data_IF_988187980089
#
_entry.id   IF_988187980089
#
_cell.length_a   1.000
_cell.length_b   1.000
_cell.length_c   1.000
_cell.angle_alpha   90.00
_cell.angle_beta   90.00
_cell.angle_gamma   90.00
#
_symmetry.space_group_name_H-M   'P 1'
#
loop_
_entity.id
_entity.type
_entity.pdbx_description
1 polymer ?
#
# COMPACT_ATOMS: atom_id res chain seq x y z
N UNK A 1 11.91 12.19 5.92
CA UNK A 1 12.74 11.66 5.63
C UNK A 1 12.42 10.43 7.19
N UNK A 2 12.83 9.13 6.88
CA UNK A 2 13.01 7.72 8.15
C UNK A 2 14.18 7.46 7.99
N UNK A 3 14.73 6.97 9.01
CA UNK A 3 15.56 6.12 9.35
C UNK A 3 15.32 4.30 8.74
N UNK A 4 15.48 3.65 7.93
CA UNK A 4 15.36 2.48 7.47
C UNK A 4 16.05 1.77 7.86
N UNK A 5 16.36 0.42 7.59
CA UNK A 5 17.32 -0.36 7.94
C UNK A 5 18.37 -0.92 6.96
N UNK A 6 19.52 -1.00 7.11
CA UNK A 6 21.13 -0.87 6.15
C UNK A 6 20.48 -1.67 4.39
N UNK A 7 20.22 -3.07 4.49
CA UNK A 7 19.85 -3.85 3.28
C UNK A 7 18.54 -3.45 2.78
N UNK A 8 17.58 -2.27 2.99
CA UNK A 8 16.92 -1.74 2.58
C UNK A 8 17.21 -0.51 1.98
N UNK A 9 18.44 0.01 2.35
CA UNK A 9 17.94 1.82 2.10
C UNK A 9 18.72 1.88 0.44
N UNK A 10 19.33 0.57 -0.39
CA UNK A 10 19.63 0.92 -1.40
C UNK A 10 18.05 1.38 -2.44
N UNK A 11 17.50 0.89 -2.22
CA UNK A 11 15.99 1.22 -2.40
C UNK A 11 15.38 2.30 -2.27
N UNK A 12 15.82 3.43 -1.74
CA UNK A 12 15.37 4.68 -1.71
C UNK A 12 16.09 5.53 -1.99
N UNK A 13 15.82 6.91 -2.37
CA UNK A 13 16.77 8.23 -2.09
C UNK A 13 17.32 8.40 -0.73
N UNK A 14 18.58 7.74 -0.71
CA UNK A 14 19.31 8.19 0.72
C UNK A 14 19.95 9.81 0.88
N UNK A 15 20.10 10.57 1.82
CA UNK A 15 19.63 11.56 2.04
C UNK A 15 21.27 11.77 3.21
N UNK A 16 22.24 13.14 3.09
CA UNK A 16 23.38 12.94 4.48
C UNK A 16 22.92 14.31 4.54
N UNK A 17 23.07 15.01 6.03
CA UNK A 17 22.70 16.09 6.58
C UNK A 17 23.90 16.60 7.06
N UNK A 18 23.86 17.59 7.63
CA UNK A 18 24.82 18.05 8.72
C UNK A 18 23.90 18.30 9.90
N UNK A 19 24.69 18.96 11.34
CA UNK A 19 24.20 18.81 12.12
C UNK A 19 23.09 19.88 12.30
N UNK A 20 22.90 20.75 11.50
CA UNK A 20 21.51 21.75 11.89
C UNK A 20 20.82 20.81 10.37
N UNK A 21 20.85 19.93 10.25
CA UNK A 21 19.70 19.17 9.30
C UNK A 21 19.46 19.35 8.36
N UNK A 22 20.21 20.65 7.57
CA UNK A 22 20.67 20.67 6.05
C UNK A 22 21.02 19.32 5.18
N UNK A 23 20.27 19.49 3.73
CA UNK A 23 20.96 18.09 2.93
C UNK A 23 21.92 18.71 2.40
N UNK A 24 23.08 17.83 2.63
CA UNK A 24 24.28 18.14 1.32
C UNK A 24 25.19 17.53 0.69
N UNK A 25 23.88 16.04 1.06
CA UNK A 25 24.04 14.98 -0.54
C UNK A 25 22.54 14.11 -0.47
N UNK A 26 22.68 13.80 -2.10
CA UNK A 26 21.90 13.35 -2.18
C UNK A 26 21.98 11.97 -3.01
N UNK A 27 21.47 10.79 -2.77
CA UNK A 27 22.21 9.56 -3.68
C UNK A 27 20.75 8.66 -4.33
N UNK A 28 20.25 8.96 -5.18
CA UNK A 28 18.67 8.33 -5.74
C UNK A 28 18.93 6.63 -5.64
N UNK A 29 18.85 5.88 -4.76
CA UNK A 29 18.86 4.10 -5.18
C UNK A 29 20.11 3.94 -5.05
N UNK A 30 20.94 4.72 -4.46
CA UNK A 30 22.72 4.08 -4.47
C UNK A 30 22.64 2.48 -4.22
N UNK A 31 23.84 1.93 -4.90
CA UNK A 31 24.33 0.88 -4.70
C UNK A 31 24.82 0.03 -3.18
N UNK A 32 25.31 1.28 -3.25
CA UNK A 32 26.07 1.71 -2.02
C UNK A 32 26.07 2.68 -0.63
N UNK A 33 24.59 2.36 0.08
CA UNK A 33 24.23 3.65 0.58
C UNK A 33 25.33 4.24 1.63
N UNK A 34 25.70 5.60 1.79
CA UNK A 34 26.31 6.60 2.60
C UNK A 34 25.67 6.56 3.94
N UNK A 35 24.11 6.39 4.40
CA UNK A 35 23.27 6.79 5.33
C UNK A 35 22.05 5.65 4.98
N UNK A 36 21.37 5.38 5.85
CA UNK A 36 20.48 4.92 6.07
C UNK A 36 18.92 5.63 6.33
N UNK A 37 19.58 7.25 6.37
CA UNK A 37 18.30 8.24 6.21
C UNK A 37 17.60 8.01 4.72
N UNK A 38 16.24 7.81 4.61
CA UNK A 38 16.10 7.66 3.38
C UNK A 38 14.81 8.54 3.27
N UNK A 39 14.77 9.19 1.66
CA UNK A 39 13.73 10.09 1.25
C UNK A 39 12.15 9.02 1.70
N UNK A 40 11.23 9.89 1.97
CA UNK A 40 9.91 9.20 1.97
C UNK A 40 9.12 9.59 0.82
N UNK A 41 10.15 10.19 -0.40
CA UNK A 41 8.81 10.93 -0.87
C UNK A 41 8.46 12.44 -0.74
N UNK A 42 8.02 12.49 0.46
CA UNK A 42 7.26 13.79 0.71
C UNK A 42 7.91 15.35 0.67
N UNK A 43 7.76 15.90 -0.06
CA UNK A 43 8.64 17.58 -0.20
C UNK A 43 7.75 18.44 -0.07
N UNK A 44 7.96 19.94 0.68
CA UNK A 44 7.59 20.72 0.59
C UNK A 44 7.95 21.79 0.22
N UNK A 45 7.74 22.50 -0.79
CA UNK A 45 8.89 23.64 -1.53
C UNK A 45 7.68 24.94 -1.16
N UNK A 46 8.41 26.03 -1.66
CA UNK A 46 8.06 27.40 -1.95
C UNK A 46 7.02 27.45 -3.40
N UNK A 47 5.97 27.55 -3.66
CA UNK A 47 5.35 26.98 -5.35
C UNK A 47 6.65 27.91 -6.32
N UNK A 48 6.99 29.05 -5.84
CA UNK A 48 7.81 30.04 -6.74
C UNK A 48 9.13 29.50 -7.36
N UNK A 49 9.78 28.46 -6.31
CA UNK A 49 10.90 27.81 -6.61
C UNK A 49 10.80 26.42 -7.32
N UNK A 50 9.75 25.63 -6.64
CA UNK A 50 8.96 24.37 -7.43
C UNK A 50 8.56 24.94 -8.85
N UNK A 51 7.85 26.05 -9.21
CA UNK A 51 7.89 26.06 -10.56
C UNK A 51 9.15 26.53 -11.32
N UNK A 52 10.02 27.31 -10.82
CA UNK A 52 11.23 27.52 -11.42
C UNK A 52 11.84 26.41 -11.83
N UNK A 53 12.02 25.52 -11.38
CA UNK A 53 12.98 24.43 -11.23
C UNK A 53 12.11 23.08 -12.25
N UNK A 54 10.79 23.02 -12.11
CA UNK A 54 10.50 22.15 -13.36
C UNK A 54 10.15 22.75 -14.69
N UNK A 55 10.55 24.11 -14.95
CA UNK A 55 10.33 24.94 -16.02
C UNK A 55 11.90 24.54 -16.65
N UNK A 56 12.63 24.96 -15.77
CA UNK A 56 14.35 24.36 -16.10
C UNK A 56 14.63 23.02 -16.51
N UNK A 57 13.91 21.74 -16.06
CA UNK A 57 13.88 20.68 -15.37
C UNK A 57 13.27 20.30 -17.29
N UNK A 58 12.14 20.86 -17.59
CA UNK A 58 11.46 20.55 -18.89
C UNK A 58 12.33 21.28 -19.97
N UNK A 59 12.87 21.95 -19.97
CA UNK A 59 14.06 22.77 -20.84
C UNK A 59 15.40 21.81 -21.25
N UNK A 60 15.52 21.26 -20.31
CA UNK A 60 16.64 20.45 -20.14
C UNK A 60 16.36 18.91 -21.20
N UNK A 61 17.28 18.85 -22.73
CA UNK A 61 17.02 17.11 -23.00
C UNK A 61 17.30 16.25 -22.00
N UNK A 62 18.53 16.60 -21.77
CA UNK A 62 19.66 15.49 -21.00
C UNK A 62 19.06 15.18 -19.80
N UNK A 63 17.68 15.65 -18.89
CA UNK A 63 16.77 15.42 -17.85
C UNK A 63 16.31 14.42 -17.94
N UNK A 64 16.21 13.53 -17.33
CA UNK A 64 15.22 11.99 -17.35
C UNK A 64 13.86 12.72 -16.42
N UNK A 65 13.73 13.61 -16.24
CA UNK A 65 12.07 14.29 -15.44
C UNK A 65 11.99 13.77 -14.14
N UNK A 66 12.99 13.57 -13.10
CA UNK A 66 13.08 12.52 -11.85
C UNK A 66 13.37 13.41 -10.87
N UNK A 67 12.41 13.57 -10.28
CA UNK A 67 12.76 14.23 -9.05
C UNK A 67 14.06 14.22 -8.20
N UNK A 68 14.31 12.87 -7.76
CA UNK A 68 15.72 12.95 -7.21
C UNK A 68 16.55 12.78 -8.00
N UNK A 69 16.67 12.31 -9.03
CA UNK A 69 18.11 12.55 -10.09
C UNK A 69 17.82 14.01 -10.71
N UNK A 70 17.11 14.27 -11.26
CA UNK A 70 17.32 15.72 -12.02
C UNK A 70 16.89 17.34 -10.77
N UNK A 71 15.36 17.09 -10.16
CA UNK A 71 15.34 18.30 -9.48
C UNK A 71 16.09 18.13 -8.26
N UNK A 72 16.46 18.04 -7.21
CA UNK A 72 17.21 17.58 -6.07
C UNK A 72 18.61 17.71 -6.06
N UNK A 73 19.07 16.89 -6.63
CA UNK A 73 20.61 17.14 -7.49
C UNK A 73 20.86 18.33 -7.62
N UNK A 74 20.07 19.35 -8.75
CA UNK A 74 19.95 20.86 -9.07
C UNK A 74 20.17 21.89 -7.82
N UNK A 75 18.83 21.56 -7.54
CA UNK A 75 19.10 22.37 -6.45
C UNK A 75 19.88 22.24 -5.23
N UNK A 76 20.89 21.29 -5.03
CA UNK A 76 22.20 21.16 -4.39
C UNK A 76 23.15 22.07 -4.52
N UNK A 77 23.12 21.43 -6.36
CA UNK A 77 24.08 22.28 -6.96
C UNK A 77 24.15 23.78 -7.32
N UNK A 78 22.90 24.36 -7.22
CA UNK A 78 22.89 25.58 -7.07
C UNK A 78 22.99 26.48 -5.95
N UNK A 79 23.07 25.36 -4.99
CA UNK A 79 23.57 25.99 -3.56
C UNK A 79 21.97 26.66 -2.83
N UNK A 80 21.00 25.68 -2.98
CA UNK A 80 19.54 26.01 -2.45
C UNK A 80 19.62 25.53 -1.26
N UNK A 81 18.89 25.88 -0.09
CA UNK A 81 18.76 25.89 1.18
C UNK A 81 17.85 24.59 0.96
N UNK A 82 17.83 22.85 1.28
CA UNK A 82 17.38 21.97 1.79
C UNK A 82 17.58 21.67 2.97
N UNK A 83 16.29 21.30 3.87
CA UNK A 83 16.28 20.81 5.07
C UNK A 83 15.78 19.22 5.21
N UNK A 84 16.08 18.30 6.13
CA UNK A 84 15.41 17.27 6.00
C UNK A 84 14.29 17.50 7.50
N UNK A 85 13.23 16.76 6.94
CA UNK A 85 12.46 17.13 8.40
C UNK A 85 12.41 15.38 8.87
N UNK A 86 12.99 15.00 9.98
CA UNK A 86 13.00 13.60 10.71
C UNK A 86 11.65 12.87 11.18
N UNK A 87 11.12 12.61 10.49
CA UNK A 87 9.50 11.92 10.48
C UNK A 87 9.56 10.53 11.37
N UNK A 88 9.06 11.06 12.95
CA UNK A 88 8.57 10.03 14.40
C UNK A 88 7.67 8.64 13.61
N UNK A 89 6.42 8.96 12.95
CA UNK A 89 5.51 8.73 13.28
C UNK A 89 5.77 7.06 12.06
N UNK A 90 4.38 6.49 11.42
CA UNK A 90 3.93 5.45 10.98
C UNK A 90 4.39 5.53 9.54
N UNK A 91 5.57 5.31 8.57
CA UNK A 91 5.95 5.26 7.59
C UNK A 91 6.14 3.95 6.83
N UNK A 92 5.30 3.41 5.76
CA UNK A 92 5.77 2.03 5.01
C UNK A 92 6.19 2.25 3.62
N UNK A 93 7.21 1.96 2.70
CA UNK A 93 6.92 2.04 1.47
C UNK A 93 6.33 0.60 0.97
N UNK A 94 4.99 0.99 -0.02
CA UNK A 94 4.45 -0.26 -0.59
C UNK A 94 4.91 -0.66 -1.77
N UNK A 95 6.00 -1.23 -1.98
CA UNK A 95 6.11 -2.01 -3.48
C UNK A 95 6.49 -3.50 -3.54
N UNK A 96 6.32 -4.17 -2.94
CA UNK A 96 6.01 -5.56 -3.10
C UNK A 96 4.43 -6.26 -2.33
N UNK A 97 3.88 -7.45 -2.63
CA UNK A 97 2.74 -8.38 -2.41
C UNK A 97 3.14 -8.23 -0.89
N UNK A 98 4.37 -8.56 0.03
CA UNK A 98 4.50 -8.38 1.61
C UNK A 98 4.29 -7.37 1.88
N UNK A 99 5.28 -6.41 1.17
CA UNK A 99 4.87 -4.73 1.90
C UNK A 99 3.45 -4.55 2.08
N UNK A 100 2.61 -4.69 1.12
CA UNK A 100 1.23 -4.27 1.06
C UNK A 100 0.21 -4.98 1.95
N UNK A 101 0.76 -6.55 2.12
CA UNK A 101 -0.19 -7.32 3.10
C UNK A 101 0.53 -6.96 4.38
N UNK A 102 1.75 -6.43 4.66
CA UNK A 102 2.15 -5.86 6.17
C UNK A 102 1.70 -5.09 6.19
N UNK A 103 1.36 -3.96 5.51
CA UNK A 103 0.95 -2.44 6.05
C UNK A 103 -0.55 -2.45 5.87
N UNK A 104 -1.21 -3.84 5.77
CA UNK A 104 -2.31 -3.71 6.03
C UNK A 104 -3.32 -4.66 7.58
N UNK A 105 -1.81 -5.56 7.61
CA UNK A 105 -1.46 -5.92 9.04
C UNK A 105 -1.16 -4.66 10.03
N UNK A 106 -0.47 -4.23 9.68
CA UNK A 106 0.25 -3.22 10.53
C UNK A 106 -0.73 -1.87 11.52
N UNK A 107 -2.15 -1.72 10.08
CA UNK A 107 -3.49 -0.94 11.06
C UNK A 107 -4.10 -2.30 11.84
N UNK A 108 -4.09 -3.57 12.12
CA UNK A 108 -4.91 -4.62 12.70
C UNK A 108 -4.14 -4.62 14.16
N UNK A 109 -3.08 -3.91 13.76
CA UNK A 109 -1.73 -4.45 15.35
C UNK A 109 -1.86 -3.28 15.45
N UNK A 110 -2.42 -1.83 15.14
CA UNK A 110 -2.55 -0.75 15.95
C UNK A 110 -1.23 0.12 15.51
N UNK A 111 -0.62 -0.34 15.09
CA UNK A 111 0.66 0.80 14.68
C UNK A 111 0.42 2.08 13.80
N UNK A 112 -0.95 2.05 13.48
CA UNK A 112 -1.25 3.84 12.78
C UNK A 112 -2.50 3.41 13.39
N UNK A 113 -2.74 5.03 14.07
CA UNK A 113 -4.34 5.02 13.93
C UNK A 113 -4.90 6.07 12.86
N UNK A 114 -5.92 5.44 12.64
CA UNK A 114 -6.32 6.18 11.13
C UNK A 114 -7.86 7.14 11.72
N UNK A 115 -7.93 8.30 11.51
CA UNK A 115 -9.46 9.42 11.52
C UNK A 115 -9.45 10.04 13.02
N UNK A 116 -8.12 10.20 13.26
CA UNK A 116 -7.84 10.91 14.44
C UNK A 116 -7.99 12.48 14.09
N UNK A 117 -8.16 13.10 14.97
CA UNK A 117 -8.95 14.51 14.75
C UNK A 117 -6.98 15.15 14.05
N UNK A 118 -5.95 14.61 15.39
CA UNK A 118 -4.95 15.27 14.78
C UNK A 118 -4.44 14.59 13.08
N UNK A 119 -5.30 13.65 12.78
CA UNK A 119 -4.50 13.63 11.55
C UNK A 119 -5.76 13.50 10.59
N UNK A 120 -6.14 14.72 10.13
CA UNK A 120 -7.64 15.10 9.22
C UNK A 120 -7.12 14.59 7.98
N UNK A 121 -7.53 13.30 7.56
CA UNK A 121 -7.61 12.65 6.02
C UNK A 121 -8.81 13.20 5.59
N UNK A 122 -8.30 14.50 4.66
CA UNK A 122 -9.98 14.68 4.00
C UNK A 122 -10.43 13.09 3.14
N UNK A 123 -11.01 12.64 3.56
CA UNK A 123 -11.07 10.92 2.60
C UNK A 123 -12.80 11.48 2.41
N UNK A 124 -12.92 12.38 1.88
CA UNK A 124 -14.67 12.45 1.76
C UNK A 124 -15.43 11.56 1.61
N UNK A 125 -15.00 10.20 1.61
CA UNK A 125 -15.05 9.16 2.06
C UNK A 125 -15.83 7.82 3.24
N UNK A 126 -14.65 8.30 4.17
CA UNK A 126 -14.36 7.40 5.14
C UNK A 126 -14.94 8.36 6.61
N UNK A 127 -16.34 8.90 6.58
CA UNK A 127 -16.82 8.86 7.89
C UNK A 127 -17.79 7.76 8.11
N UNK A 128 -17.41 7.67 9.36
CA UNK A 128 -17.40 6.68 10.04
C UNK A 128 -16.83 5.15 9.72
N UNK A 129 -15.97 5.16 11.07
CA UNK A 129 -15.90 3.99 11.65
C UNK A 129 -17.44 2.62 11.68
N UNK A 130 -17.24 1.97 10.90
CA UNK A 130 -17.77 0.59 10.84
C UNK A 130 -19.32 0.79 11.33
N UNK A 131 -20.11 1.04 9.85
CA UNK A 131 -21.42 0.16 9.94
C UNK A 131 -21.35 -1.07 10.46
N UNK A 132 -21.93 -1.69 11.45
CA UNK A 132 -22.26 -2.80 11.40
C UNK A 132 -22.96 -3.52 10.78
N UNK A 133 -23.36 -4.11 9.88
CA UNK A 133 -24.01 -5.41 9.54
C UNK A 133 -23.78 -6.74 9.52
N UNK A 134 -23.20 -7.16 10.68
CA UNK A 134 -23.23 -8.33 10.84
C UNK A 134 -24.94 -9.44 10.54
N UNK A 135 -24.75 -10.24 9.67
CA UNK A 135 -25.81 -10.71 9.70
C UNK A 135 -25.39 -11.91 10.52
N UNK A 136 -26.87 -12.52 10.64
CA UNK A 136 -26.57 -13.97 11.75
C UNK A 136 -25.70 -14.83 11.08
N UNK A 137 -25.01 -15.06 12.38
CA UNK A 137 -23.99 -16.31 11.96
C UNK A 137 -22.09 -15.44 11.73
N UNK A 138 -22.12 -14.42 11.72
CA UNK A 138 -20.67 -14.14 11.35
C UNK A 138 -20.02 -13.69 12.69
N UNK A 139 -18.63 -14.11 12.60
CA UNK A 139 -17.52 -14.13 13.73
C UNK A 139 -16.25 -13.36 13.24
N UNK A 140 -16.49 -12.20 14.19
CA UNK A 140 -15.25 -11.47 13.56
C UNK A 140 -14.29 -10.95 14.41
N UNK A 141 -12.88 -11.20 14.43
CA UNK A 141 -12.13 -11.16 15.31
C UNK A 141 -10.79 -10.06 15.14
N UNK A 142 -10.58 -9.03 15.38
CA UNK A 142 -9.00 -9.04 15.42
C UNK A 142 -9.16 -8.16 13.84
N UNK A 143 -10.28 -7.43 13.25
CA UNK A 143 -10.15 -7.16 11.97
C UNK A 143 -11.31 -6.29 11.86
N UNK A 144 -10.16 -5.49 9.94
CA UNK A 144 -10.97 -3.92 10.16
C UNK A 144 -11.96 -4.62 8.79
N UNK A 145 -13.51 -3.55 8.56
CA UNK A 145 -14.64 -4.40 8.21
C UNK A 145 -15.24 -2.94 7.61
N UNK A 146 -14.89 -2.18 6.34
CA UNK A 146 -15.43 -1.62 5.53
C UNK A 146 -17.00 -1.23 5.59
N UNK A 147 -17.64 -0.71 5.41
CA UNK A 147 -19.31 -0.14 4.71
C UNK A 147 -19.33 -1.11 3.30
N UNK A 148 -20.53 -1.61 3.67
CA UNK A 148 -20.99 -2.09 2.59
C UNK A 148 -20.99 -3.50 2.44
N UNK A 149 -19.72 -4.04 3.52
CA UNK A 149 -19.65 -5.56 3.84
C UNK A 149 -20.40 -6.34 3.94
N UNK A 150 -21.30 -7.54 3.35
CA UNK A 150 -22.04 -8.67 3.81
C UNK A 150 -21.29 -10.10 4.54
N UNK A 151 -21.27 -9.68 5.18
CA UNK A 151 -20.53 -11.27 5.76
C UNK A 151 -21.24 -12.28 6.99
N UNK A 152 -21.00 -13.47 6.69
CA UNK A 152 -21.71 -15.00 7.14
C UNK A 152 -20.71 -15.45 7.65
N UNK A 153 -19.25 -15.36 7.71
CA UNK A 153 -18.37 -16.36 8.14
C UNK A 153 -17.74 -15.99 9.52
N UNK A 154 -16.40 -16.83 9.58
CA UNK A 154 -15.10 -16.33 10.81
C UNK A 154 -14.42 -15.34 9.93
N UNK A 155 -14.12 -14.24 10.46
CA UNK A 155 -13.07 -13.49 9.93
C UNK A 155 -12.26 -12.83 11.23
N UNK A 156 -10.69 -13.11 10.43
CA UNK A 156 -9.92 -12.95 11.97
C UNK A 156 -8.61 -12.59 11.05
N UNK A 157 -8.05 -11.50 12.14
CA UNK A 157 -7.10 -10.40 11.44
C UNK A 157 -6.66 -10.27 9.88
N UNK A 158 -7.66 -10.23 9.74
CA UNK A 158 -8.25 -9.68 8.36
C UNK A 158 -9.06 -8.31 7.97
N UNK A 159 -8.76 -7.37 6.38
CA UNK A 159 -9.28 -6.57 6.24
C UNK A 159 -10.11 -6.98 5.18
N UNK A 160 -11.57 -6.39 5.45
CA UNK A 160 -12.41 -6.37 4.46
C UNK A 160 -12.63 -4.93 3.82
N UNK A 161 -12.44 -4.81 2.38
CA UNK A 161 -12.90 -3.52 1.92
C UNK A 161 -14.21 -3.95 1.24
N UNK A 162 -14.98 -2.49 0.69
CA UNK A 162 -16.23 -1.98 0.54
C UNK A 162 -16.58 -2.76 -0.89
N UNK A 163 -18.08 -3.03 0.31
CA UNK A 163 -18.93 -3.80 -0.93
C UNK A 163 -18.62 -5.70 -0.98
N UNK A 164 -17.39 -5.83 0.14
CA UNK A 164 -16.86 -7.08 0.39
C UNK A 164 -17.69 -8.13 0.75
N UNK A 165 -18.03 -9.44 -0.10
CA UNK A 165 -19.53 -10.62 0.13
C UNK A 165 -18.96 -11.54 0.56
N UNK A 166 -18.85 -11.65 1.80
CA UNK A 166 -18.24 -13.49 2.50
C UNK A 166 -19.69 -14.26 2.99
N UNK A 167 -19.50 -15.08 2.46
CA UNK A 167 -20.56 -16.76 2.62
C UNK A 167 -20.66 -17.22 4.15
N UNK A 168 -21.52 -17.98 4.00
CA UNK A 168 -21.75 -18.88 5.42
C UNK A 168 -20.60 -19.71 5.66
N UNK A 169 -20.28 -19.81 6.65
CA UNK A 169 -19.50 -20.96 6.98
C UNK A 169 -17.90 -21.13 6.63
N UNK A 170 -17.46 -19.62 5.59
CA UNK A 170 -16.29 -19.72 5.29
C UNK A 170 -15.36 -19.50 6.71
N UNK A 171 -14.03 -19.46 7.02
CA UNK A 171 -13.01 -19.27 7.23
C UNK A 171 -12.21 -18.23 6.76
N UNK A 172 -11.49 -16.95 7.11
CA UNK A 172 -10.88 -15.98 6.90
C UNK A 172 -9.82 -15.60 7.43
N UNK A 173 -8.39 -15.58 7.47
CA UNK A 173 -7.85 -15.62 8.29
C UNK A 173 -6.69 -14.92 7.63
N UNK A 174 -6.50 -13.41 8.40
CA UNK A 174 -4.43 -13.41 8.16
C UNK A 174 -4.75 -12.53 6.29
N UNK A 175 -5.90 -12.18 5.84
CA UNK A 175 -5.86 -11.82 4.76
C UNK A 175 -6.35 -10.77 4.43
N UNK A 176 -6.23 -9.92 3.60
CA UNK A 176 -7.02 -8.38 2.67
C UNK A 176 -7.66 -8.84 1.40
N UNK A 177 -9.17 -8.60 1.74
CA UNK A 177 -10.26 -8.45 0.58
C UNK A 177 -10.02 -7.23 0.11
N UNK A 178 -10.04 -7.09 -1.16
CA UNK A 178 -9.86 -5.75 -1.61
C UNK A 178 -11.54 -5.57 -2.07
N UNK A 179 -11.63 -4.29 -2.83
CA UNK A 179 -13.70 -4.00 -2.81
C UNK A 179 -14.25 -4.88 -3.65
N UNK A 180 -15.66 -4.56 -3.78
CA UNK A 180 -16.20 -5.90 -4.23
C UNK A 180 -16.12 -7.61 -4.27
N UNK A 181 -14.78 -8.20 -3.90
CA UNK A 181 -14.76 -9.32 -3.74
C UNK A 181 -15.60 -10.05 -2.99
N UNK A 182 -16.06 -11.77 -3.55
CA UNK A 182 -16.42 -12.32 -3.39
C UNK A 182 -16.18 -13.43 -2.98
N UNK A 183 -16.26 -14.35 -1.63
CA UNK A 183 -15.99 -15.50 -1.34
C UNK A 183 -17.39 -16.09 -0.93
N UNK A 184 -17.22 -17.25 -1.42
CA UNK A 184 -18.29 -18.23 -1.59
C UNK A 184 -18.23 -18.91 -0.01
N UNK A 185 -19.48 -19.97 0.13
CA UNK A 185 -19.75 -20.31 1.53
C UNK A 185 -18.63 -21.57 1.74
N UNK A 186 -18.50 -22.16 2.91
CA UNK A 186 -17.11 -23.14 3.08
C UNK A 186 -16.06 -22.70 2.87
N UNK A 187 -15.76 -21.86 2.23
CA UNK A 187 -14.82 -21.30 2.00
C UNK A 187 -13.46 -21.43 2.34
N UNK A 188 -12.08 -21.54 2.59
CA UNK A 188 -11.33 -21.65 3.55
C UNK A 188 -9.84 -20.92 3.40
N UNK A 189 -9.79 -19.64 3.50
CA UNK A 189 -8.60 -18.18 2.84
C UNK A 189 -8.00 -18.21 3.90
N UNK A 190 -6.25 -18.38 3.97
CA UNK A 190 -5.00 -17.95 4.83
C UNK A 190 -3.88 -17.36 4.19
N UNK A 191 -4.23 -16.05 4.88
CA UNK A 191 -2.37 -14.97 4.49
C UNK A 191 -2.60 -15.43 2.81
N UNK A 192 -4.03 -14.39 2.40
CA UNK A 192 -4.38 -13.59 1.26
C UNK A 192 -4.23 -12.52 0.96
N UNK A 193 -4.17 -12.09 -0.46
CA UNK A 193 -4.81 -10.73 -0.97
C UNK A 193 -5.54 -11.50 -1.95
N UNK A 194 -7.12 -11.29 -1.83
CA UNK A 194 -7.91 -11.30 -2.71
C UNK A 194 -8.32 -9.76 -3.37
N UNK A 195 -7.88 -9.80 -4.90
CA UNK A 195 -7.73 -9.27 -5.41
C UNK A 195 -9.45 -7.62 -6.31
N UNK A 196 -9.45 -6.94 -6.59
CA UNK A 196 -10.63 -6.31 -6.11
C UNK A 196 -12.30 -7.35 -7.77
N UNK A 197 -13.14 -7.36 -6.90
CA UNK A 197 -13.81 -8.08 -7.39
C UNK A 197 -14.09 -9.49 -7.87
N UNK A 198 -12.35 -10.22 -7.33
CA UNK A 198 -12.42 -11.55 -7.82
C UNK A 198 -14.17 -12.08 -6.79
N UNK A 199 -13.50 -13.61 -7.69
CA UNK A 199 -14.44 -14.26 -7.05
C UNK A 199 -14.37 -15.86 -6.69
N UNK A 200 -14.06 -16.11 -5.66
CA UNK A 200 -13.96 -17.05 -4.70
C UNK A 200 -14.84 -18.54 -4.03
N UNK A 201 -15.41 -19.70 -5.20
CA UNK A 201 -16.68 -20.11 -5.44
C UNK A 201 -16.41 -21.21 -3.82
N UNK A 202 -17.53 -21.69 -3.51
CA UNK A 202 -18.05 -22.53 -2.78
C UNK A 202 -17.06 -23.42 -2.36
N UNK A 203 -16.38 -23.56 -1.29
CA UNK A 203 -15.31 -24.91 -0.75
C UNK A 203 -14.15 -24.74 -1.10
N UNK A 204 -13.89 -23.53 -1.95
CA UNK A 204 -12.76 -23.16 -2.33
C UNK A 204 -11.56 -23.05 -1.09
N UNK A 205 -10.36 -23.02 -1.46
CA UNK A 205 -9.04 -23.58 -0.43
C UNK A 205 -7.72 -22.57 -1.22
N UNK A 206 -7.59 -21.50 -0.42
CA UNK A 206 -6.72 -20.36 -1.20
C UNK A 206 -5.38 -20.13 0.34
N UNK A 207 -4.69 -20.05 0.03
CA UNK A 207 -3.37 -20.21 0.89
C UNK A 207 -3.22 -21.28 2.43
N UNK A 208 -2.49 -21.83 2.65
CA UNK A 208 -2.11 -22.53 3.91
C UNK A 208 -1.34 -21.81 5.06
N UNK A 209 -0.91 -20.69 5.03
CA UNK A 209 -0.95 -19.53 5.76
C UNK A 209 0.79 -19.83 5.61
N UNK A 210 1.57 -20.23 4.94
CA UNK A 210 3.25 -20.36 4.51
C UNK A 210 3.54 -19.17 3.88
N UNK A 211 2.68 -18.84 2.99
CA UNK A 211 3.54 -17.93 2.26
C UNK A 211 1.85 -16.78 1.73
N UNK A 212 1.96 -15.63 1.14
CA UNK A 212 0.93 -14.95 0.79
C UNK A 212 0.65 -15.57 -0.57
N UNK A 213 -0.80 -16.30 -0.57
CA UNK A 213 -0.98 -16.05 -2.16
C UNK A 213 -2.04 -15.02 -2.76
N UNK A 214 -1.99 -14.61 -3.85
CA UNK A 214 -2.66 -13.53 -4.43
C UNK A 214 -3.63 -14.20 -5.80
N UNK A 215 -4.71 -13.23 -5.79
CA UNK A 215 -5.93 -13.38 -6.43
C UNK A 215 -6.45 -12.30 -7.28
N UNK A 216 -6.21 -12.33 -8.81
CA UNK A 216 -5.84 -11.05 -9.58
C UNK A 216 -6.88 -10.59 -9.50
N UNK A 217 -6.98 -9.41 -9.63
CA UNK A 217 -8.62 -8.78 -9.65
C UNK A 217 -9.19 -9.32 -10.94
N UNK A 218 -11.08 -9.56 -10.55
CA UNK A 218 -11.76 -10.37 -11.35
C UNK A 218 -11.65 -11.76 -11.62
N UNK A 219 -10.58 -12.05 -10.66
CA UNK A 219 -10.03 -13.36 -11.32
C UNK A 219 -11.31 -14.40 -10.28
N UNK A 220 -11.48 -15.66 -11.01
CA UNK A 220 -12.44 -16.37 -10.14
C UNK A 220 -11.76 -17.86 -9.99
N UNK A 221 -11.46 -18.10 -8.89
CA UNK A 221 -11.04 -19.38 -7.86
C UNK A 221 -12.38 -20.28 -7.83
N UNK A 222 -12.02 -21.50 -8.84
CA UNK A 222 -13.30 -22.29 -8.87
C UNK A 222 -13.62 -23.35 -7.50
N UNK A 223 -14.67 -23.82 -7.46
CA UNK A 223 -14.91 -24.57 -6.42
C UNK A 223 -13.92 -25.79 -5.97
N UNK A 224 -13.94 -26.64 -4.74
CA UNK A 224 -13.25 -27.22 -4.41
C UNK A 224 -11.40 -27.11 -5.48
N UNK A 225 -11.01 -26.01 -5.43
CA UNK A 225 -9.73 -25.88 -6.11
C UNK A 225 -8.95 -25.41 -4.89
N UNK A 226 -8.03 -25.78 -4.86
CA UNK A 226 -6.68 -25.98 -3.49
C UNK A 226 -5.85 -24.96 -4.43
N UNK A 227 -5.33 -23.72 -4.19
CA UNK A 227 -4.46 -22.78 -4.20
C UNK A 227 -3.33 -22.82 -3.99
N UNK A 228 -2.28 -22.82 -4.06
CA UNK A 228 -1.22 -22.74 -3.24
C UNK A 228 -0.21 -21.54 -3.54
N UNK A 229 0.66 -20.85 -2.26
CA UNK A 229 1.09 -19.72 -2.88
C UNK A 229 2.58 -20.21 -4.21
N UNK A 230 2.19 -18.94 -5.17
CA UNK A 230 2.32 -19.38 -6.85
C UNK A 230 3.90 -18.62 -6.38
N UNK A 231 5.03 -19.30 -6.48
CA UNK A 231 6.22 -18.77 -6.91
C UNK A 231 6.27 -18.14 -8.53
N UNK A 232 6.53 -17.03 -8.47
CA UNK A 232 6.76 -16.25 -9.65
C UNK A 232 5.31 -15.63 -10.61
N UNK A 233 4.56 -14.59 -10.27
CA UNK A 233 3.80 -13.88 -11.01
C UNK A 233 3.89 -12.78 -10.61
N UNK A 234 5.19 -11.80 -10.25
CA UNK A 234 5.36 -10.69 -9.81
C UNK A 234 4.97 -9.83 -11.09
N UNK A 235 5.23 -10.45 -12.61
CA UNK A 235 5.26 -9.39 -13.57
C UNK A 235 3.97 -9.58 -14.05
N UNK A 236 2.76 -10.62 -13.98
CA UNK A 236 1.64 -10.44 -14.80
C UNK A 236 0.79 -9.91 -14.24
N UNK A 237 1.07 -9.62 -12.42
CA UNK A 237 0.29 -8.50 -11.85
C UNK A 237 0.14 -6.98 -11.82
N UNK A 238 1.48 -6.97 -12.20
CA UNK A 238 1.83 -5.32 -12.23
C UNK A 238 1.17 -5.01 -13.57
N UNK A 239 1.28 -5.32 -14.72
CA UNK A 239 0.89 -5.70 -16.08
C UNK A 239 -0.72 -5.24 -16.21
N UNK A 240 -1.69 -6.47 -15.46
CA UNK A 240 -3.06 -6.60 -15.33
C UNK A 240 -3.68 -5.41 -14.24
N UNK A 241 -2.85 -4.72 -13.13
CA UNK A 241 -3.56 -3.68 -12.43
C UNK A 241 -3.19 -2.70 -13.20
N UNK A 242 -2.10 -2.33 -13.52
CA UNK A 242 -2.56 -1.17 -14.85
C UNK A 242 -2.93 -1.24 -16.07
N UNK A 243 -3.56 -2.15 -16.48
CA UNK A 243 -4.82 -2.70 -17.06
C UNK A 243 -6.10 -2.30 -16.81
N UNK A 244 -6.27 -2.32 -15.62
CA UNK A 244 -7.63 -2.82 -14.74
C UNK A 244 -7.82 -1.02 -14.57
N UNK A 245 -6.51 0.03 -14.44
CA UNK A 245 -7.03 1.26 -13.70
C UNK A 245 -7.55 2.34 -15.08
N UNK A 246 -7.92 1.79 -16.11
CA UNK A 246 -8.58 1.94 -17.02
C UNK A 246 -10.17 2.40 -16.64
N UNK A 247 -10.80 2.32 -15.51
CA UNK A 247 -12.34 2.34 -15.32
C UNK A 247 -12.03 3.27 -14.42
N UNK A 248 -12.62 4.46 -14.81
CA UNK A 248 -12.86 5.87 -14.38
C UNK A 248 -13.76 5.89 -12.80
N UNK A 249 -13.28 5.58 -11.96
CA UNK A 249 -14.12 6.08 -10.74
C UNK A 249 -13.30 5.97 -9.51
N UNK A 250 -13.45 6.73 -8.30
CA UNK A 250 -11.84 6.64 -7.24
C UNK A 250 -12.69 5.76 -6.42
N UNK A 251 -12.11 4.60 -6.50
CA UNK A 251 -11.90 3.33 -5.57
C UNK A 251 -10.76 4.18 -4.24
N UNK A 252 -11.46 4.20 -3.02
CA UNK A 252 -10.32 4.74 -2.12
C UNK A 252 -9.33 3.51 -1.97
N UNK A 253 -8.73 3.49 -2.20
CA UNK A 253 -7.44 2.92 -2.36
C UNK A 253 -6.47 3.83 -1.23
N UNK A 254 -5.50 3.13 -0.13
CA UNK A 254 -4.77 4.19 0.26
C UNK A 254 -3.45 4.06 -0.95
N UNK A 255 -3.79 4.50 -2.01
CA UNK A 255 -2.65 4.87 -3.07
C UNK A 255 -1.76 5.74 -2.92
N UNK A 256 -0.78 5.68 -1.53
CA UNK A 256 0.52 6.43 -1.83
C UNK A 256 1.16 5.64 -2.41
N UNK A 257 1.26 6.23 -3.82
CA UNK A 257 2.44 5.99 -4.48
C UNK A 257 1.91 7.38 -6.06
N UNK A 258 3.24 8.52 -6.01
CA UNK A 258 3.27 9.29 -6.60
C UNK A 258 2.50 10.94 -6.64
#
# INVERSE_FOLDING_TARGET
MKNVAWEEASRFGIMSTDDEGRIVDFAEKPAAPKSNLASMGVYVFRWSELRRLLLLDAADPGSSRDFGKDVIPRMLAEGDSLYAYKFGGYWRDVGTIDSLWEANMDLLDGAVHVGTPEWPMNASALSSVVHFSSGVGAQIRGSLIHQGVAARGEIERSVVSIGGQIGANSHIRDTVVMPHAKIGKHARINRAIIGEGAVIEDYAVVGDGSDIVVIAPGERVKANVFMAPAFDRIKDMKDRIVAAGKLDQPAALLTIAE
#
